data_IF_895859207048
#
_entry.id   IF_895859207048
#
_cell.length_a   1.000
_cell.length_b   1.000
_cell.length_c   1.000
_cell.angle_alpha   90.00
_cell.angle_beta   90.00
_cell.angle_gamma   90.00
#
_symmetry.space_group_name_H-M   'P 1'
#
loop_
_entity.id
_entity.type
_entity.pdbx_description
1 polymer ?
#
# COMPACT_ATOMS: atom_id res chain seq x y z
N UNK A 1 -11.39 6.16 -3.56
CA UNK A 1 -10.49 7.02 -4.82
C UNK A 1 -11.49 8.32 -4.76
N UNK A 2 -10.34 9.28 -4.97
CA UNK A 2 -10.92 11.02 -5.04
C UNK A 2 -9.75 11.74 -5.17
N UNK A 3 -9.23 11.22 -6.13
CA UNK A 3 -7.61 11.44 -6.81
C UNK A 3 -8.24 13.49 -7.83
N UNK A 4 -9.31 13.28 -8.18
CA UNK A 4 -9.37 14.33 -9.16
C UNK A 4 -10.03 15.67 -8.01
N UNK A 5 -10.51 15.52 -7.15
CA UNK A 5 -11.51 16.20 -5.60
C UNK A 5 -10.08 17.13 -5.49
N UNK A 6 -9.39 15.86 -5.01
CA UNK A 6 -7.85 16.04 -3.95
C UNK A 6 -6.89 17.49 -5.13
N UNK A 7 -7.11 16.80 -6.36
CA UNK A 7 -5.94 17.87 -7.13
C UNK A 7 -6.92 19.27 -7.74
N UNK A 8 -8.25 19.03 -7.20
CA UNK A 8 -8.58 20.32 -7.51
C UNK A 8 -8.56 21.36 -6.26
N UNK A 9 -8.39 20.73 -5.29
CA UNK A 9 -8.39 21.44 -3.84
C UNK A 9 -6.98 21.57 -3.67
N UNK A 10 -5.92 21.50 -4.29
CA UNK A 10 -4.49 21.37 -4.08
C UNK A 10 -4.20 22.70 -5.12
N UNK A 11 -4.86 22.49 -6.29
CA UNK A 11 -5.03 23.27 -7.20
C UNK A 11 -5.48 24.94 -6.62
N UNK A 12 -6.53 24.98 -6.24
CA UNK A 12 -7.13 26.29 -5.83
C UNK A 12 -5.99 26.54 -4.02
N UNK A 13 -5.54 25.63 -3.21
CA UNK A 13 -4.72 26.40 -1.99
C UNK A 13 -3.04 27.04 -2.56
N UNK A 14 -2.47 26.10 -3.53
CA UNK A 14 -2.03 27.01 -4.53
C UNK A 14 -1.92 28.00 -5.22
N UNK A 15 -3.18 28.22 -6.03
CA UNK A 15 -3.74 29.46 -6.56
C UNK A 15 -3.09 30.60 -5.22
N UNK A 16 -4.03 30.08 -3.81
CA UNK A 16 -4.01 31.07 -2.61
C UNK A 16 -2.97 31.40 -2.26
N UNK A 17 -1.94 30.55 -2.44
CA UNK A 17 -0.27 30.88 -1.87
C UNK A 17 0.32 31.51 -2.68
N UNK A 18 0.09 31.48 -4.29
CA UNK A 18 0.61 32.39 -4.82
C UNK A 18 0.64 33.75 -4.84
N UNK A 19 -0.99 34.10 -4.55
CA UNK A 19 -1.41 35.72 -3.99
C UNK A 19 -0.45 35.92 -2.89
N UNK A 20 -0.02 35.01 -1.79
CA UNK A 20 0.51 35.18 -0.86
C UNK A 20 2.29 35.27 -0.93
N UNK A 21 2.48 34.56 -1.88
CA UNK A 21 3.68 34.40 -1.75
C UNK A 21 4.26 35.14 -3.54
N UNK A 22 4.00 36.27 -3.97
CA UNK A 22 3.91 36.06 -5.53
C UNK A 22 5.08 35.73 -6.48
N UNK A 23 6.71 35.44 -5.72
CA UNK A 23 7.63 34.76 -6.87
C UNK A 23 7.36 33.33 -6.70
N UNK A 24 6.81 32.57 -5.49
CA UNK A 24 6.55 31.45 -5.81
C UNK A 24 6.29 30.79 -6.97
N UNK A 25 6.78 29.82 -7.49
CA UNK A 25 7.13 29.23 -9.18
C UNK A 25 5.95 27.92 -8.59
N UNK A 26 4.53 27.23 -9.58
CA UNK A 26 4.10 26.00 -9.10
C UNK A 26 4.66 24.99 -10.48
N UNK A 27 5.53 24.47 -10.47
CA UNK A 27 6.26 23.61 -11.05
C UNK A 27 5.29 22.84 -11.91
N UNK A 28 4.57 22.01 -10.73
CA UNK A 28 3.84 20.53 -11.22
C UNK A 28 2.83 20.74 -10.26
N UNK A 29 1.94 20.23 -10.17
CA UNK A 29 0.31 19.89 -9.22
C UNK A 29 1.24 19.11 -8.91
N UNK A 30 1.88 17.84 -8.80
CA UNK A 30 2.07 16.66 -8.38
C UNK A 30 3.70 16.53 -8.89
N UNK A 31 4.58 16.79 -7.52
CA UNK A 31 5.97 16.30 -7.82
C UNK A 31 6.18 14.97 -7.02
N UNK A 32 5.41 14.26 -7.61
CA UNK A 32 5.92 12.57 -6.83
C UNK A 32 5.88 12.39 -5.38
N UNK A 33 5.79 13.74 -4.76
CA UNK A 33 5.47 13.75 -3.24
C UNK A 33 3.89 12.67 -2.79
N UNK A 34 3.10 12.56 -3.80
CA UNK A 34 1.79 11.65 -3.40
C UNK A 34 2.00 10.66 -2.77
N UNK A 35 2.38 9.77 -3.01
CA UNK A 35 3.15 9.13 -4.45
C UNK A 35 1.91 8.46 -5.11
N UNK A 36 1.67 8.75 -6.40
CA UNK A 36 0.38 8.10 -7.03
C UNK A 36 1.38 6.80 -7.88
N UNK A 37 0.86 5.62 -7.76
CA UNK A 37 1.39 4.34 -8.96
C UNK A 37 2.79 4.09 -9.13
N UNK A 38 3.62 4.56 -8.26
CA UNK A 38 4.99 4.28 -8.27
C UNK A 38 4.78 3.89 -6.43
N UNK A 39 6.04 2.83 -6.62
CA UNK A 39 6.50 2.15 -5.16
C UNK A 39 7.16 3.44 -4.04
N UNK A 40 6.77 3.61 -3.41
CA UNK A 40 7.40 4.51 -2.20
C UNK A 40 6.88 4.31 -0.73
N UNK A 41 8.10 4.64 -0.15
CA UNK A 41 8.66 4.76 1.53
C UNK A 41 7.41 5.17 2.30
N UNK A 42 7.07 6.71 1.89
CA UNK A 42 6.00 7.55 2.44
C UNK A 42 5.07 7.23 2.52
N UNK A 43 3.88 6.11 1.27
CA UNK A 43 3.13 5.85 0.61
C UNK A 43 2.89 4.72 2.28
N UNK A 44 3.97 3.60 2.40
CA UNK A 44 4.15 2.79 3.22
C UNK A 44 4.32 3.13 4.74
N UNK A 45 4.40 4.52 5.19
CA UNK A 45 5.01 4.89 6.32
C UNK A 45 4.27 5.26 6.93
N UNK A 46 3.59 6.85 6.05
CA UNK A 46 2.36 7.74 5.96
C UNK A 46 0.61 7.20 6.09
N UNK A 47 0.91 6.18 4.87
CA UNK A 47 -0.12 5.35 4.60
C UNK A 47 -1.09 6.56 3.50
N UNK A 48 -1.61 6.03 2.27
CA UNK A 48 -2.47 6.62 1.17
C UNK A 48 -3.72 6.00 1.39
N UNK A 49 -4.76 6.72 0.98
CA UNK A 49 -6.16 6.56 0.74
C UNK A 49 -6.64 6.01 2.18
N UNK A 50 -6.66 4.53 2.28
CA UNK A 50 -7.30 3.68 3.60
C UNK A 50 -6.05 2.59 4.19
N UNK A 51 -5.78 2.74 5.24
CA UNK A 51 -5.29 1.97 6.00
C UNK A 51 -6.22 0.90 6.94
N UNK A 52 -5.56 -0.06 6.72
CA UNK A 52 -7.02 -1.18 7.28
C UNK A 52 -5.70 -2.29 7.73
N UNK A 53 -6.30 -3.31 8.54
CA UNK A 53 -6.04 -4.42 9.18
C UNK A 53 -6.73 -5.29 9.08
N UNK A 54 -6.39 -6.60 8.90
CA UNK A 54 -7.61 -7.95 9.21
C UNK A 54 -6.68 -9.26 9.76
N UNK A 55 -7.54 -9.60 10.86
CA UNK A 55 -6.83 -10.84 11.66
C UNK A 55 -7.57 -11.93 11.35
N UNK A 56 -7.65 -13.20 12.01
CA UNK A 56 -7.98 -14.27 12.10
C UNK A 56 -7.59 -15.40 13.01
N UNK A 57 -7.88 -16.55 13.63
CA UNK A 57 -7.37 -17.71 14.15
C UNK A 57 -7.67 -18.84 13.59
N UNK A 58 -7.20 -19.51 12.77
CA UNK A 58 -7.56 -21.02 12.40
C UNK A 58 -7.23 -21.78 13.41
N UNK A 59 -7.63 -23.07 13.70
CA UNK A 59 -7.40 -23.95 14.49
C UNK A 59 -6.40 -24.87 13.60
N UNK A 60 -5.47 -25.95 14.53
CA UNK A 60 -4.35 -26.90 14.19
C UNK A 60 -5.59 -27.67 13.51
N UNK A 61 -6.21 -28.25 13.28
CA UNK A 61 -7.02 -29.15 12.95
C UNK A 61 -7.53 -28.72 11.30
N UNK A 62 -7.94 -27.74 10.85
CA UNK A 62 -8.63 -26.90 10.00
C UNK A 62 -6.72 -26.61 9.42
N UNK A 63 -6.05 -26.13 9.74
CA UNK A 63 -4.53 -26.19 9.10
C UNK A 63 -4.04 -27.45 8.42
N UNK A 64 -4.13 -28.58 9.50
CA UNK A 64 -4.07 -29.86 9.00
C UNK A 64 -4.98 -30.30 7.66
N UNK A 65 -6.26 -30.14 8.05
CA UNK A 65 -7.24 -30.93 7.32
C UNK A 65 -7.34 -30.25 5.91
N UNK A 66 -7.77 -28.71 5.68
CA UNK A 66 -8.09 -28.27 5.00
C UNK A 66 -6.50 -27.21 4.09
N UNK A 67 -5.92 -26.84 4.37
CA UNK A 67 -4.18 -25.82 4.04
C UNK A 67 -3.32 -26.96 4.36
N UNK A 68 -3.33 -28.70 4.52
CA UNK A 68 -2.78 -29.44 4.14
C UNK A 68 -1.14 -29.56 4.95
N UNK A 69 -0.72 -28.62 5.71
CA UNK A 69 0.25 -28.19 6.61
C UNK A 69 0.26 -28.47 8.09
N UNK A 70 1.14 -27.99 8.76
CA UNK A 70 1.60 -27.76 10.14
C UNK A 70 1.32 -26.10 10.66
N UNK A 71 0.86 -25.99 11.82
CA UNK A 71 0.85 -24.47 11.97
C UNK A 71 2.42 -24.33 12.78
N UNK A 72 3.86 -25.58 13.16
CA UNK A 72 4.83 -24.62 12.81
C UNK A 72 5.06 -24.75 11.66
N UNK A 73 4.93 -25.30 10.47
CA UNK A 73 5.83 -25.03 8.98
C UNK A 73 5.47 -23.63 8.54
N UNK A 74 3.91 -23.13 8.74
CA UNK A 74 3.64 -22.17 7.89
C UNK A 74 4.10 -20.37 9.06
N UNK A 75 4.50 -20.86 10.26
CA UNK A 75 4.53 -19.53 11.13
C UNK A 75 6.54 -19.59 10.56
N UNK A 76 7.11 -20.85 10.37
CA UNK A 76 8.49 -20.62 10.09
C UNK A 76 8.15 -20.04 8.53
N UNK A 77 7.90 -20.91 8.04
CA UNK A 77 7.25 -20.31 6.61
C UNK A 77 6.98 -18.87 5.72
N UNK A 78 6.63 -18.21 7.30
CA UNK A 78 5.99 -17.02 7.15
C UNK A 78 7.21 -15.55 7.63
N UNK A 79 7.84 -16.51 8.80
CA UNK A 79 9.18 -15.92 8.94
C UNK A 79 10.35 -15.60 8.11
N UNK A 80 10.84 -16.87 7.32
CA UNK A 80 12.09 -17.14 6.41
C UNK A 80 11.49 -16.17 5.31
N UNK A 81 10.25 -16.47 4.24
CA UNK A 81 9.85 -15.95 3.07
C UNK A 81 9.40 -14.33 3.41
N UNK A 82 8.16 -14.17 4.20
CA UNK A 82 8.16 -13.37 4.27
C UNK A 82 8.45 -11.62 4.87
N UNK A 83 9.34 -12.32 5.91
CA UNK A 83 9.77 -11.45 6.81
C UNK A 83 11.84 -11.10 6.45
N UNK A 84 12.09 -12.08 6.63
CA UNK A 84 13.71 -12.26 6.39
C UNK A 84 13.24 -12.45 4.81
N UNK A 85 13.35 -13.14 4.02
CA UNK A 85 13.44 -12.85 2.43
C UNK A 85 13.20 -11.72 1.96
N UNK A 86 12.25 -11.21 2.16
CA UNK A 86 11.53 -9.55 1.88
C UNK A 86 12.53 -8.15 1.97
N UNK A 87 12.91 -8.52 3.31
CA UNK A 87 14.20 -7.65 4.07
C UNK A 87 15.47 -7.64 2.97
N UNK A 88 16.31 -9.02 3.15
CA UNK A 88 17.12 -9.40 2.31
C UNK A 88 17.15 -9.05 0.69
N UNK A 89 16.00 -8.62 0.50
CA UNK A 89 15.57 -8.39 -1.15
C UNK A 89 15.44 -7.02 -1.37
N UNK A 90 15.22 -6.25 -0.06
CA UNK A 90 15.22 -4.85 0.25
C UNK A 90 13.75 -4.06 -0.48
N UNK A 91 12.81 -5.31 -0.20
CA UNK A 91 11.73 -4.59 -0.67
C UNK A 91 11.22 -3.67 0.36
N UNK A 92 10.06 -2.78 -0.27
CA UNK A 92 9.40 -1.65 0.76
C UNK A 92 8.00 -1.58 0.62
N UNK A 93 7.19 -2.46 2.14
CA UNK A 93 5.93 -2.71 1.67
C UNK A 93 5.26 -4.39 1.41
N UNK A 94 6.48 -4.72 0.77
CA UNK A 94 6.58 -6.33 0.02
C UNK A 94 6.48 -7.15 0.64
N UNK A 95 6.58 -7.17 1.89
CA UNK A 95 6.17 -8.53 3.35
C UNK A 95 4.78 -9.20 3.16
N UNK A 96 4.66 -9.71 1.88
CA UNK A 96 3.18 -10.09 1.87
C UNK A 96 3.72 -11.74 1.07
N UNK A 97 2.34 -12.65 0.87
CA UNK A 97 2.86 -13.65 -0.31
C UNK A 97 2.48 -13.26 -1.47
N UNK A 98 1.41 -12.79 -2.07
CA UNK A 98 0.67 -12.39 -3.24
C UNK A 98 0.00 -11.63 -3.11
N UNK A 99 -0.24 -10.46 -2.35
CA UNK A 99 -0.97 -9.40 -1.98
C UNK A 99 -1.75 -8.72 -3.51
N UNK A 100 -0.70 -8.34 -4.10
CA UNK A 100 -0.90 -7.91 -5.69
C UNK A 100 -2.14 -8.42 -6.58
N UNK A 101 -2.08 -9.56 -6.26
CA UNK A 101 -2.63 -10.82 -7.10
C UNK A 101 -4.32 -10.94 -6.38
N UNK A 102 -4.31 -10.57 -5.48
CA UNK A 102 -5.87 -10.29 -4.81
C UNK A 102 -6.30 -8.92 -4.80
N UNK A 103 -5.21 -8.12 -4.83
CA UNK A 103 -5.82 -6.39 -4.80
C UNK A 103 -6.48 -6.50 -6.33
N UNK A 104 -5.19 -6.90 -7.50
CA UNK A 104 -5.87 -6.81 -8.77
C UNK A 104 -7.11 -7.10 -8.99
N UNK A 105 -7.06 -8.62 -8.81
CA UNK A 105 -8.59 -9.38 -9.09
C UNK A 105 -9.57 -8.61 -8.67
N UNK A 106 -9.71 -7.99 -7.75
CA UNK A 106 -10.90 -7.34 -6.85
C UNK A 106 -11.01 -5.79 -7.71
N UNK A 107 -10.10 -5.36 -7.95
CA UNK A 107 -9.81 -4.11 -8.51
C UNK A 107 -10.40 -3.93 -9.71
N UNK A 108 -9.96 -5.21 -10.72
CA UNK A 108 -10.63 -5.54 -12.26
C UNK A 108 -12.22 -5.56 -11.87
N UNK A 109 -12.73 -6.97 -10.82
CA UNK A 109 -14.22 -6.84 -10.91
C UNK A 109 -15.24 -5.62 -10.60
N UNK A 110 -14.80 -5.05 -9.47
CA UNK A 110 -15.29 -3.67 -9.10
C UNK A 110 -14.87 -2.20 -9.72
N UNK A 111 -14.16 -2.49 -11.06
CA UNK A 111 -14.46 -1.33 -11.65
C UNK A 111 -13.33 -0.06 -10.69
N UNK A 112 -12.30 -0.54 -9.95
CA UNK A 112 -11.19 0.54 -9.62
C UNK A 112 -10.23 1.30 -10.55
#
# INVERSE_FOLDING_TARGET
MGMNMVSKGANAALSYLKQKCPEMEVLSLSGNYCVDKKASAINWIKGRGKSVVAEAVISAAVVQTVLKTTVDALVRLGQAKLLIGSSMAGTIGGWNAHAANIVAAIFIATGQ
#
